data_IF_154447257939
#
_entry.id   IF_154447257939
#
_cell.length_a   1.000
_cell.length_b   1.000
_cell.length_c   1.000
_cell.angle_alpha   90.00
_cell.angle_beta   90.00
_cell.angle_gamma   90.00
#
_symmetry.space_group_name_H-M   'P 1'
#
loop_
_entity.id
_entity.type
_entity.pdbx_description
1 polymer ?
#
# COMPACT_ATOMS: atom_id res chain seq x y z
N UNK A 1 1.11 22.04 9.22
CA UNK A 1 1.33 20.97 9.82
C UNK A 1 0.30 20.31 9.00
N UNK A 2 0.94 18.68 9.32
CA UNK A 2 0.07 17.73 8.06
C UNK A 2 -1.20 17.82 8.39
N UNK A 3 -2.40 17.59 7.63
CA UNK A 3 -3.90 17.71 8.22
C UNK A 3 -4.09 16.64 9.48
N UNK A 4 -3.33 15.48 8.45
CA UNK A 4 -3.15 13.99 9.40
C UNK A 4 -2.78 14.13 11.00
N UNK A 5 -1.74 15.14 10.86
CA UNK A 5 -1.02 15.82 12.19
C UNK A 5 -2.18 16.14 13.56
N UNK A 6 -3.35 16.91 13.12
CA UNK A 6 -4.62 17.53 13.76
C UNK A 6 -5.65 16.32 14.33
N UNK A 7 -5.63 15.21 13.17
CA UNK A 7 -6.42 14.27 13.97
C UNK A 7 -5.49 13.12 14.79
N UNK A 8 -4.60 13.23 15.09
CA UNK A 8 -3.91 12.89 15.96
C UNK A 8 -3.02 13.52 16.77
N UNK A 9 -3.77 14.45 16.72
CA UNK A 9 -3.06 15.64 18.01
C UNK A 9 -3.96 15.03 19.48
N UNK A 10 -2.88 15.10 20.52
CA UNK A 10 -3.46 14.35 21.48
C UNK A 10 -3.99 13.66 21.80
N UNK A 11 -4.02 12.57 21.12
CA UNK A 11 -4.44 11.03 21.32
C UNK A 11 -3.29 9.75 21.29
N UNK A 12 -3.78 9.04 22.68
CA UNK A 12 -2.83 7.70 22.46
C UNK A 12 -3.47 6.97 22.46
N UNK A 13 -2.82 5.90 21.56
CA UNK A 13 -3.29 4.66 21.61
C UNK A 13 -2.76 3.34 22.36
N UNK A 14 -3.99 2.49 22.20
CA UNK A 14 -3.80 1.21 23.14
C UNK A 14 -4.67 0.30 22.64
N UNK A 15 -4.32 -0.83 22.40
CA UNK A 15 -5.00 -2.21 21.84
C UNK A 15 -6.13 -2.20 23.54
N UNK A 16 -6.83 -2.86 23.30
CA UNK A 16 -7.86 -3.66 23.86
C UNK A 16 -6.86 -5.05 24.61
N UNK A 17 -7.30 -5.55 25.82
CA UNK A 17 -7.03 -6.88 26.24
C UNK A 17 -6.89 -7.94 25.66
N UNK A 18 -6.26 -8.85 25.49
CA UNK A 18 -6.74 -10.20 25.10
C UNK A 18 -6.82 -11.05 25.93
N UNK A 19 -7.17 -12.17 25.10
CA UNK A 19 -7.34 -13.59 26.60
C UNK A 19 -6.07 -13.45 27.16
N UNK A 20 -5.66 -14.20 28.38
CA UNK A 20 -4.80 -14.00 29.38
C UNK A 20 -3.69 -14.81 28.20
N UNK A 21 -3.93 -16.71 27.47
CA UNK A 21 -3.43 -17.25 26.58
C UNK A 21 -2.80 -16.07 25.25
N UNK A 22 -3.85 -16.00 24.45
CA UNK A 22 -2.95 -15.03 23.56
C UNK A 22 -2.38 -13.60 24.04
N UNK A 23 -2.24 -13.40 25.11
CA UNK A 23 -1.37 -12.22 25.83
C UNK A 23 -0.21 -13.08 25.96
N UNK A 24 -0.31 -13.86 26.80
CA UNK A 24 1.12 -14.60 26.56
C UNK A 24 1.86 -14.82 25.62
N UNK A 25 1.33 -15.52 24.64
CA UNK A 25 1.75 -15.88 23.57
C UNK A 25 2.49 -14.58 22.79
N UNK A 26 1.56 -13.16 22.59
CA UNK A 26 2.10 -11.87 22.01
C UNK A 26 3.23 -11.50 22.98
N UNK A 27 3.33 -11.48 23.98
CA UNK A 27 4.22 -10.95 25.34
C UNK A 27 5.79 -11.71 24.72
N UNK A 28 5.42 -13.07 24.27
CA UNK A 28 6.64 -13.54 24.26
C UNK A 28 7.49 -13.43 22.48
N UNK A 29 6.74 -12.52 21.88
CA UNK A 29 7.05 -12.14 20.47
C UNK A 29 7.95 -10.26 20.43
N UNK A 30 9.25 -10.61 19.99
CA UNK A 30 9.41 -9.78 19.62
C UNK A 30 9.69 -8.75 18.56
N UNK A 31 9.25 -9.25 17.29
CA UNK A 31 9.45 -8.50 16.57
C UNK A 31 7.73 -9.24 15.33
N UNK A 32 7.53 -7.67 14.64
CA UNK A 32 6.08 -8.24 13.52
C UNK A 32 6.50 -9.34 12.62
N UNK A 33 7.41 -9.69 12.59
CA UNK A 33 7.39 -11.62 11.84
C UNK A 33 7.39 -12.49 12.90
N UNK A 34 7.62 -12.23 14.26
CA UNK A 34 7.30 -13.07 15.20
C UNK A 34 6.00 -13.11 15.47
N UNK A 35 5.13 -11.91 15.72
CA UNK A 35 3.80 -12.34 15.90
C UNK A 35 2.97 -13.14 14.80
N UNK A 36 3.55 -12.95 13.76
CA UNK A 36 2.99 -13.52 11.97
C UNK A 36 2.90 -14.99 12.38
N UNK A 37 4.26 -15.17 12.85
CA UNK A 37 4.39 -17.19 12.58
C UNK A 37 3.81 -17.70 14.01
N UNK A 38 4.00 -17.02 14.76
CA UNK A 38 2.70 -17.30 16.52
C UNK A 38 1.08 -17.08 15.96
N UNK A 39 0.61 -15.90 15.03
CA UNK A 39 -0.33 -15.92 14.34
C UNK A 39 -0.61 -16.97 13.44
N UNK A 40 -0.02 -17.30 12.61
CA UNK A 40 -0.25 -18.56 11.68
C UNK A 40 -0.19 -20.05 12.45
N UNK A 41 0.62 -19.41 13.76
CA UNK A 41 0.70 -21.41 14.78
C UNK A 41 -0.85 -20.91 15.28
N UNK A 42 -1.69 -20.15 15.50
CA UNK A 42 -2.65 -20.26 16.16
C UNK A 42 -3.50 -18.92 15.94
N UNK A 43 -4.89 -19.58 15.37
CA UNK A 43 -6.04 -19.11 14.94
C UNK A 43 -6.87 -17.89 15.75
N UNK A 44 -6.57 -18.67 16.87
CA UNK A 44 -7.49 -17.68 17.88
C UNK A 44 -6.74 -16.72 18.43
N UNK A 45 -5.05 -16.91 18.34
CA UNK A 45 -3.99 -15.08 18.70
C UNK A 45 -4.99 -14.24 17.31
N UNK A 46 -4.70 -14.40 16.18
CA UNK A 46 -5.17 -13.89 15.01
C UNK A 46 -6.01 -13.25 15.02
N UNK A 47 -7.92 -13.86 15.54
CA UNK A 47 -8.79 -13.19 15.55
C UNK A 47 -8.83 -12.16 17.25
N UNK A 48 -8.33 -12.45 17.84
CA UNK A 48 -8.44 -11.58 19.08
C UNK A 48 -7.40 -10.46 18.71
N UNK A 49 -6.33 -11.05 18.14
CA UNK A 49 -5.58 -9.58 17.31
C UNK A 49 -5.99 -8.67 17.13
N UNK A 50 -6.73 -8.88 15.61
CA UNK A 50 -7.65 -7.94 14.94
C UNK A 50 -9.16 -7.59 15.86
N UNK A 51 -9.62 -8.44 16.83
CA UNK A 51 -10.35 -7.80 18.00
C UNK A 51 -9.95 -6.59 18.63
N UNK A 52 -8.83 -7.22 18.83
CA UNK A 52 -8.08 -6.26 20.08
C UNK A 52 -7.65 -4.59 19.88
N UNK A 53 -7.78 -4.27 18.46
CA UNK A 53 -7.30 -3.41 17.34
C UNK A 53 -8.53 -2.31 17.10
N UNK A 54 -9.61 -3.20 17.22
CA UNK A 54 -10.97 -2.99 16.08
C UNK A 54 -11.22 -1.28 16.50
N UNK A 55 -11.57 -1.30 18.09
CA UNK A 55 -11.85 -0.19 19.07
C UNK A 55 -10.44 1.09 18.17
N UNK A 56 -9.30 0.73 18.07
CA UNK A 56 -8.66 2.00 17.79
C UNK A 56 -8.91 2.55 16.65
N UNK A 57 -9.20 1.23 15.46
CA UNK A 57 -9.64 1.43 14.35
C UNK A 57 -10.77 2.49 14.14
N UNK A 58 -11.89 1.82 14.40
CA UNK A 58 -13.40 2.55 14.84
C UNK A 58 -12.85 4.35 15.35
N UNK A 59 -12.17 4.27 16.55
CA UNK A 59 -10.98 5.99 17.14
C UNK A 59 -10.78 6.34 16.18
N UNK A 60 -9.79 6.36 15.44
CA UNK A 60 -8.89 6.72 14.23
C UNK A 60 -9.96 7.05 12.78
N UNK A 61 -10.79 6.11 12.64
CA UNK A 61 -11.59 6.39 11.58
C UNK A 61 -12.60 7.59 12.05
N UNK A 62 -13.53 7.18 12.74
CA UNK A 62 -14.19 8.57 13.40
C UNK A 62 -13.73 10.02 13.62
N UNK A 63 -12.26 9.59 13.78
CA UNK A 63 -11.58 11.14 13.87
C UNK A 63 -10.89 11.57 12.65
N UNK A 64 -10.70 11.08 11.81
CA UNK A 64 -9.94 11.15 10.07
C UNK A 64 -10.94 11.67 9.53
N UNK A 65 -12.56 10.89 9.44
CA UNK A 65 -13.49 11.55 8.81
C UNK A 65 -14.23 12.72 9.15
N UNK A 66 -13.77 13.19 10.29
CA UNK A 66 -14.08 14.76 10.77
C UNK A 66 -13.15 16.02 9.94
N UNK A 67 -12.17 15.36 9.56
CA UNK A 67 -10.81 16.25 9.01
C UNK A 67 -11.50 16.84 7.35
N UNK A 68 -11.16 18.13 7.62
CA UNK A 68 -11.62 18.54 5.90
C UNK A 68 -10.32 18.66 5.29
N UNK A 69 -9.92 18.69 4.01
CA UNK A 69 -8.97 19.00 3.28
C UNK A 69 -9.56 19.53 2.00
N UNK A 70 -9.48 21.09 1.66
CA UNK A 70 -10.10 22.07 0.90
C UNK A 70 -11.70 21.74 0.30
N UNK A 71 -12.47 21.77 1.54
CA UNK A 71 -13.83 21.47 1.85
C UNK A 71 -14.08 19.91 1.60
N UNK A 72 -13.14 18.93 1.32
CA UNK A 72 -13.83 17.41 1.00
C UNK A 72 -12.97 16.90 2.44
N UNK A 73 -14.05 15.86 2.74
CA UNK A 73 -14.15 14.86 4.15
C UNK A 73 -12.61 13.85 3.14
N UNK A 74 -12.00 13.59 4.17
CA UNK A 74 -11.41 12.50 4.40
C UNK A 74 -12.22 11.27 4.21
N UNK A 75 -11.43 10.04 3.46
CA UNK A 75 -12.59 8.38 3.19
C UNK A 75 -11.55 7.75 4.23
N UNK A 76 -12.32 7.11 5.28
CA UNK A 76 -11.68 5.82 5.29
C UNK A 76 -11.84 4.46 4.29
N UNK A 77 -10.56 3.78 3.97
CA UNK A 77 -11.43 2.54 3.25
C UNK A 77 -10.96 1.27 4.19
N UNK A 78 -11.89 0.39 4.00
CA UNK A 78 -11.31 -1.23 4.33
C UNK A 78 -9.96 -1.95 4.09
N UNK A 79 -9.55 -2.37 4.97
CA UNK A 79 -8.24 -3.37 4.80
C UNK A 79 -8.68 -4.25 3.28
N UNK A 80 -7.44 -4.51 2.98
CA UNK A 80 -8.24 -5.62 1.95
C UNK A 80 -8.17 -6.77 2.31
N UNK A 81 -8.95 -7.41 2.06
CA UNK A 81 -9.10 -8.81 2.21
C UNK A 81 -8.48 -9.94 1.48
N UNK A 82 -8.13 -10.89 1.95
CA UNK A 82 -7.11 -11.90 1.10
C UNK A 82 -7.19 -12.20 -0.28
N UNK A 83 -8.58 -12.14 -0.91
CA UNK A 83 -9.08 -12.36 -2.27
C UNK A 83 -8.58 -11.45 -2.90
N UNK A 84 -8.67 -9.80 -2.44
CA UNK A 84 -7.98 -8.59 -3.23
C UNK A 84 -6.76 -8.58 -2.87
N UNK A 85 -6.02 -9.50 -2.08
CA UNK A 85 -4.68 -9.18 -1.81
C UNK A 85 -4.20 -10.55 -3.19
N UNK A 86 -4.88 -11.60 -2.87
CA UNK A 86 -4.28 -12.70 -4.09
C UNK A 86 -4.74 -12.05 -5.58
N UNK A 87 -5.76 -11.60 -5.98
CA UNK A 87 -6.25 -10.71 -6.95
C UNK A 87 -5.00 -10.47 -7.38
N UNK A 88 -4.82 -9.07 -6.44
CA UNK A 88 -3.58 -8.52 -6.82
C UNK A 88 -1.78 -9.23 -7.42
N UNK A 89 -1.98 -10.00 -6.56
CA UNK A 89 -0.87 -10.65 -6.50
C UNK A 89 -0.73 -11.75 -8.21
N UNK A 90 -1.66 -12.68 -8.61
CA UNK A 90 -1.87 -13.16 -9.72
C UNK A 90 -1.51 -12.59 -11.09
N UNK A 91 -1.88 -10.89 -10.57
CA UNK A 91 -1.41 -9.71 -11.78
C UNK A 91 -0.17 -9.18 -11.43
N UNK A 92 0.48 -9.90 -10.73
CA UNK A 92 1.92 -9.17 -11.14
C UNK A 92 2.60 -10.45 -11.12
N UNK A 93 2.26 -12.01 -11.00
CA UNK A 93 2.70 -13.22 -11.16
C UNK A 93 2.59 -13.50 -12.77
N UNK A 94 1.21 -12.87 -13.20
CA UNK A 94 1.25 -12.62 -15.08
C UNK A 94 2.43 -12.17 -15.61
N UNK A 95 3.64 -10.96 -14.93
CA UNK A 95 4.69 -10.49 -15.17
C UNK A 95 5.61 -11.48 -15.18
N UNK A 96 6.18 -11.94 -13.55
CA UNK A 96 6.91 -12.99 -13.13
C UNK A 96 6.33 -14.13 -12.46
N UNK A 97 6.55 -15.21 -12.78
CA UNK A 97 5.37 -16.52 -12.07
C UNK A 97 6.46 -17.02 -10.71
N UNK A 98 7.79 -16.77 -11.09
CA UNK A 98 9.00 -17.08 -9.70
C UNK A 98 8.79 -16.62 -8.98
N UNK A 99 7.75 -15.13 -8.52
CA UNK A 99 7.31 -14.79 -7.16
C UNK A 99 6.46 -15.14 -6.58
N UNK A 100 6.68 -15.30 -5.30
CA UNK A 100 5.87 -16.07 -4.07
C UNK A 100 5.15 -14.85 -3.44
N UNK A 101 3.64 -14.90 -3.08
CA UNK A 101 2.97 -14.25 -2.44
C UNK A 101 4.13 -13.98 -0.76
N UNK A 102 4.46 -14.55 -0.47
CA UNK A 102 5.31 -14.33 0.76
C UNK A 102 6.28 -12.97 0.11
N UNK A 103 7.46 -12.99 -0.73
CA UNK A 103 8.18 -12.34 -1.16
C UNK A 103 8.02 -10.91 -1.35
N UNK A 104 7.81 -10.35 0.30
CA UNK A 104 7.01 -8.27 -0.09
C UNK A 104 7.94 -7.61 0.17
N UNK A 105 9.56 -7.73 0.27
CA UNK A 105 10.51 -7.10 0.57
C UNK A 105 11.79 -7.10 -0.65
N UNK A 106 11.85 -5.56 -0.38
CA UNK A 106 12.92 -5.46 -1.99
C UNK A 106 14.00 -6.22 -2.42
N UNK A 107 14.31 -6.53 -0.94
CA UNK A 107 15.68 -7.79 -1.26
C UNK A 107 15.23 -9.02 -2.12
N UNK A 108 14.26 -9.90 -1.51
CA UNK A 108 13.13 -10.78 -2.43
C UNK A 108 12.97 -10.20 -3.91
N UNK A 109 12.17 -9.59 -4.10
CA UNK A 109 11.75 -9.05 -5.26
C UNK A 109 13.23 -8.72 -6.13
N UNK A 110 14.22 -8.41 -5.79
CA UNK A 110 15.70 -8.04 -6.71
C UNK A 110 15.85 -9.67 -7.21
N UNK A 111 15.92 -10.81 -6.87
CA UNK A 111 15.81 -11.88 -7.32
C UNK A 111 14.84 -12.67 -8.25
N UNK A 112 14.01 -11.92 -8.50
CA UNK A 112 13.19 -12.04 -10.40
C UNK A 112 13.75 -11.03 -11.27
N UNK A 113 14.38 -11.06 -11.74
CA UNK A 113 15.27 -10.34 -12.73
C UNK A 113 13.74 -9.95 -14.22
N UNK A 114 12.88 -10.89 -14.28
CA UNK A 114 11.84 -10.56 -15.31
C UNK A 114 11.12 -9.20 -14.50
N UNK A 115 10.59 -9.75 -13.03
CA UNK A 115 9.69 -8.09 -12.69
C UNK A 115 10.78 -7.08 -12.44
N UNK A 116 12.09 -7.11 -12.12
CA UNK A 116 12.92 -6.07 -12.10
C UNK A 116 12.88 -5.15 -13.13
N UNK A 117 12.99 -6.25 -14.61
CA UNK A 117 13.24 -5.92 -15.57
C UNK A 117 11.79 -4.26 -15.91
N UNK A 118 10.74 -5.21 -15.71
CA UNK A 118 9.58 -4.94 -16.04
C UNK A 118 9.18 -3.53 -15.05
N UNK A 119 9.99 -3.32 -13.52
CA UNK A 119 10.05 -2.57 -13.04
C UNK A 119 10.85 -1.18 -13.48
N UNK A 120 11.98 -1.38 -14.02
CA UNK A 120 12.70 -0.33 -14.44
C UNK A 120 12.04 0.30 -15.77
N UNK A 121 11.66 -0.71 -16.52
CA UNK A 121 11.29 -0.45 -18.12
C UNK A 121 9.85 0.73 -18.43
N UNK A 122 8.92 -0.03 -17.63
CA UNK A 122 7.56 0.62 -17.49
C UNK A 122 7.26 1.26 -16.22
N UNK A 123 7.74 1.22 -15.01
CA UNK A 123 7.53 1.62 -13.35
C UNK A 123 8.42 2.99 -13.58
N UNK A 124 7.88 4.31 -12.67
CA UNK A 124 8.55 5.20 -12.65
C UNK A 124 8.30 5.51 -10.71
N UNK A 125 8.96 4.65 -10.24
CA UNK A 125 8.81 5.34 -8.53
C UNK A 125 9.62 6.58 -7.95
N UNK A 126 8.74 7.57 -7.80
CA UNK A 126 8.92 9.36 -7.08
C UNK A 126 8.77 8.86 -5.78
N UNK A 127 8.77 9.70 -5.08
CA UNK A 127 8.84 10.57 -3.78
C UNK A 127 6.98 10.51 -3.48
N UNK A 128 6.40 10.74 -4.42
CA UNK A 128 5.46 11.14 -4.08
C UNK A 128 3.82 10.48 -5.09
N UNK A 129 4.89 9.58 -6.04
CA UNK A 129 3.91 8.84 -6.89
C UNK A 129 4.86 7.42 -7.40
N UNK A 130 3.98 6.42 -7.31
CA UNK A 130 4.32 5.50 -8.10
C UNK A 130 3.54 5.25 -9.17
N UNK A 131 4.17 5.43 -10.77
CA UNK A 131 3.48 5.69 -12.13
C UNK A 131 3.74 4.26 -12.85
N UNK A 132 2.80 3.61 -13.96
CA UNK A 132 2.90 2.58 -14.64
C UNK A 132 2.90 3.15 -15.67
N UNK A 133 3.17 2.95 -16.91
CA UNK A 133 2.79 3.51 -18.17
C UNK A 133 3.23 2.61 -19.28
N UNK A 134 2.81 2.00 -20.06
CA UNK A 134 2.91 1.37 -21.47
C UNK A 134 3.83 1.57 -22.46
N UNK A 135 4.86 1.00 -22.80
CA UNK A 135 6.01 1.25 -23.57
C UNK A 135 5.36 1.85 -25.27
N UNK A 136 4.52 1.35 -25.75
CA UNK A 136 3.98 1.29 -27.26
C UNK A 136 4.99 0.14 -28.45
N UNK A 137 6.11 -0.75 -27.45
CA UNK A 137 6.86 -1.98 -28.48
C UNK A 137 5.55 -2.96 -28.82
N UNK A 138 6.01 -2.64 -29.98
CA UNK A 138 5.36 -4.58 -30.68
C UNK A 138 5.94 -5.91 -30.33
N UNK A 139 7.17 -5.87 -29.28
CA UNK A 139 7.85 -7.20 -28.67
C UNK A 139 7.90 -6.75 -27.45
N UNK A 140 6.74 -6.21 -26.91
CA UNK A 140 7.03 -5.53 -25.23
C UNK A 140 5.67 -7.33 -25.23
N UNK A 141 6.33 -7.57 -24.03
CA UNK A 141 5.98 -9.16 -23.21
C UNK A 141 4.88 -8.51 -22.80
N UNK A 142 4.76 -7.29 -21.87
CA UNK A 142 3.81 -7.17 -20.66
C UNK A 142 3.13 -5.90 -21.09
N UNK A 143 2.86 -5.61 -21.87
CA UNK A 143 1.84 -4.24 -22.40
C UNK A 143 0.91 -5.46 -23.46
N UNK A 144 -0.41 -5.65 -23.36
CA UNK A 144 -1.46 -5.25 -23.84
C UNK A 144 -1.70 -4.17 -24.85
N UNK A 145 -2.37 -4.62 -25.85
CA UNK A 145 -2.35 -3.49 -26.82
C UNK A 145 -3.29 -2.20 -26.55
N UNK A 146 -2.80 -0.70 -26.91
CA UNK A 146 -3.19 0.06 -26.79
C UNK A 146 -4.63 0.31 -27.57
N UNK A 147 -5.46 0.71 -26.26
CA UNK A 147 -7.02 1.28 -26.78
C UNK A 147 -7.45 2.67 -26.74
N UNK A 148 -6.18 2.87 -26.35
CA UNK A 148 -6.12 4.80 -27.03
C UNK A 148 -5.72 5.21 -28.61
N UNK A 149 -6.37 5.84 -29.12
CA UNK A 149 -5.69 6.84 -30.58
C UNK A 149 -4.06 6.52 -30.14
N UNK A 150 -3.28 6.60 -31.27
CA UNK A 150 -1.74 6.59 -31.18
C UNK A 150 -2.02 7.85 -30.99
N UNK A 151 -2.12 8.70 -31.59
CA UNK A 151 -1.70 10.80 -31.76
C UNK A 151 -1.81 10.75 -30.33
N UNK A 152 -2.99 10.57 -29.31
CA UNK A 152 -2.99 10.55 -28.30
C UNK A 152 -2.32 9.52 -27.35
N UNK A 153 -1.73 8.53 -27.21
CA UNK A 153 -1.03 7.92 -26.70
C UNK A 153 0.06 8.51 -26.32
N UNK A 154 0.79 9.07 -28.07
CA UNK A 154 1.73 9.65 -27.56
C UNK A 154 2.48 11.01 -27.36
N UNK A 155 1.34 11.63 -26.55
CA UNK A 155 1.66 12.54 -25.61
C UNK A 155 1.45 12.61 -24.12
N UNK A 156 1.19 11.32 -23.40
CA UNK A 156 1.17 10.60 -22.54
C UNK A 156 2.79 10.55 -22.22
N UNK A 157 3.26 11.32 -21.02
CA UNK A 157 3.92 11.59 -20.46
C UNK A 157 4.21 11.16 -19.10
N UNK A 158 5.02 10.45 -18.24
CA UNK A 158 4.86 10.09 -16.74
C UNK A 158 4.85 11.89 -16.31
N UNK A 159 4.09 11.59 -15.44
CA UNK A 159 3.96 12.69 -14.47
C UNK A 159 5.11 13.31 -13.97
N UNK A 160 5.36 14.61 -13.73
CA UNK A 160 6.15 15.36 -13.04
C UNK A 160 6.24 14.98 -11.88
N UNK A 161 7.31 15.61 -10.85
CA UNK A 161 7.10 16.02 -9.54
C UNK A 161 6.78 17.30 -8.88
N UNK A 162 5.80 17.22 -8.34
CA UNK A 162 5.15 18.22 -7.63
C UNK A 162 6.16 19.66 -7.76
N UNK A 163 5.81 20.82 -7.76
CA UNK A 163 7.36 21.52 -7.32
C UNK A 163 6.51 22.57 -6.12
N UNK A 164 7.21 23.07 -5.79
CA UNK A 164 6.51 24.07 -4.57
C UNK A 164 6.63 25.12 -5.12
N UNK A 165 5.23 25.78 -4.92
CA UNK A 165 4.98 26.58 -4.90
C UNK A 165 5.42 27.95 -3.87
N UNK A 166 4.83 29.55 -3.94
CA UNK A 166 4.54 30.76 -2.67
C UNK A 166 3.61 29.99 -1.65
N UNK A 167 4.06 30.09 -0.54
CA UNK A 167 2.84 29.97 0.55
C UNK A 167 2.44 28.96 0.51
N UNK A 168 3.51 27.58 0.68
CA UNK A 168 3.53 26.47 0.96
C UNK A 168 2.09 25.66 0.24
N UNK A 169 1.93 26.29 -0.98
CA UNK A 169 1.03 25.29 -1.87
C UNK A 169 2.06 24.63 -2.94
N UNK A 170 1.66 23.52 -3.73
CA UNK A 170 2.45 22.66 -4.59
C UNK A 170 1.44 23.26 -5.75
N UNK A 171 2.47 23.83 -6.73
CA UNK A 171 2.28 23.91 -8.30
C UNK A 171 1.84 22.70 -8.92
N UNK A 172 0.85 22.86 -9.96
CA UNK A 172 0.33 21.95 -10.70
C UNK A 172 1.83 21.03 -11.18
N UNK A 173 1.36 19.75 -11.74
CA UNK A 173 1.94 19.59 -12.65
C UNK A 173 2.15 19.65 -14.09
N UNK A 174 3.51 20.39 -14.77
CA UNK A 174 4.10 20.85 -15.97
C UNK A 174 4.14 19.63 -16.64
#
# INVERSE_FOLDING_TARGET
MSTLNIGLQGVALKRDQMSPGSEALFETANTLDDIRKKAQESNELTSELKESITNIQNLLNNRTERLLFKDKKFRCHEPANEERIAALFESISDIDSTLRIEETTQAQIRRHPTLVEFINTHCRARAYSFQIKKCNNPTCLYCKPIRLPLSEFNTLSFLPDPIPSQGNLFSSYN
#
